data_IF_907175709699
#
_entry.id   IF_907175709699
#
_cell.length_a   1.000
_cell.length_b   1.000
_cell.length_c   1.000
_cell.angle_alpha   90.00
_cell.angle_beta   90.00
_cell.angle_gamma   90.00
#
_symmetry.space_group_name_H-M   'P 1'
#
loop_
_entity.id
_entity.type
_entity.pdbx_description
1 polymer ?
#
# COMPACT_ATOMS: atom_id res chain seq x y z
N UNK A 1 0.14 -4.90 -16.17
CA UNK A 1 0.04 -5.64 -17.93
C UNK A 1 0.75 -6.87 -17.86
N UNK A 2 0.69 -8.18 -18.89
CA UNK A 2 1.20 -8.94 -18.85
C UNK A 2 2.08 -9.22 -20.36
N UNK A 3 3.43 -9.89 -20.44
CA UNK A 3 3.86 -9.78 -21.47
C UNK A 3 4.73 -10.98 -21.42
N UNK A 4 4.65 -11.59 -22.72
CA UNK A 4 6.07 -12.84 -22.97
C UNK A 4 7.38 -12.58 -22.73
N UNK A 5 8.11 -13.56 -22.27
CA UNK A 5 9.44 -13.32 -21.85
C UNK A 5 10.16 -13.08 -23.34
N UNK A 6 9.71 -13.55 -24.68
CA UNK A 6 10.83 -13.37 -26.12
C UNK A 6 9.80 -11.62 -26.12
N UNK A 7 8.76 -11.61 -25.49
CA UNK A 7 8.66 -9.84 -26.11
C UNK A 7 9.41 -9.22 -25.26
N UNK A 8 8.97 -9.49 -23.96
CA UNK A 8 10.46 -8.70 -23.16
C UNK A 8 11.78 -8.48 -22.91
N UNK A 9 12.55 -9.53 -23.48
CA UNK A 9 13.94 -9.41 -23.86
C UNK A 9 13.98 -8.21 -25.20
N UNK A 10 12.89 -8.24 -25.75
CA UNK A 10 13.21 -7.41 -27.42
C UNK A 10 12.86 -5.84 -26.63
N UNK A 11 11.84 -5.51 -25.75
CA UNK A 11 11.47 -4.11 -24.94
C UNK A 11 11.57 -4.10 -24.18
N UNK A 12 12.58 -4.48 -23.26
CA UNK A 12 13.15 -4.48 -21.84
C UNK A 12 12.70 -2.59 -21.19
N UNK A 13 13.54 -1.66 -22.08
CA UNK A 13 13.66 -0.58 -21.90
C UNK A 13 12.51 0.06 -22.05
N UNK A 14 11.03 -0.34 -22.70
CA UNK A 14 9.79 0.29 -23.04
C UNK A 14 9.35 -0.54 -21.60
N UNK A 15 9.36 -1.68 -21.21
CA UNK A 15 8.59 -1.81 -20.14
C UNK A 15 9.11 -1.26 -19.07
N UNK A 16 10.52 -1.26 -18.51
CA UNK A 16 11.22 0.21 -17.54
C UNK A 16 10.44 0.77 -17.21
N UNK A 17 10.29 1.93 -19.02
CA UNK A 17 9.51 3.05 -18.45
C UNK A 17 8.28 2.99 -18.16
N UNK A 18 7.70 2.33 -18.39
CA UNK A 18 5.82 2.07 -17.74
C UNK A 18 6.02 1.52 -16.38
N UNK A 19 7.06 0.58 -15.92
CA UNK A 19 6.95 0.48 -14.12
C UNK A 19 7.55 1.64 -13.69
N UNK A 20 8.49 2.67 -14.13
CA UNK A 20 8.45 3.67 -13.39
C UNK A 20 7.57 4.96 -13.45
N UNK A 21 6.18 4.65 -14.36
CA UNK A 21 5.18 5.31 -14.83
C UNK A 21 4.38 4.75 -13.65
N UNK A 22 4.48 3.85 -13.02
CA UNK A 22 3.49 3.22 -11.71
C UNK A 22 2.72 2.33 -12.45
N UNK A 23 2.98 1.77 -13.83
CA UNK A 23 2.35 0.21 -14.10
C UNK A 23 3.05 -0.77 -13.97
N UNK A 24 1.65 -1.57 -13.32
CA UNK A 24 2.17 -3.12 -12.83
C UNK A 24 2.62 -3.84 -14.00
N UNK A 25 4.13 -3.94 -14.40
CA UNK A 25 4.49 -5.23 -15.52
C UNK A 25 4.77 -6.82 -15.21
N UNK A 26 4.22 -7.53 -15.36
CA UNK A 26 4.47 -9.02 -14.90
C UNK A 26 5.02 -9.43 -16.81
N UNK A 27 6.44 -10.24 -16.05
CA UNK A 27 6.75 -11.01 -17.45
C UNK A 27 6.12 -12.57 -17.14
N UNK A 28 5.75 -13.94 -18.57
CA UNK A 28 5.30 -14.64 -18.48
C UNK A 28 5.92 -15.78 -19.36
N UNK A 29 6.10 -17.04 -19.34
CA UNK A 29 6.27 -17.73 -20.04
C UNK A 29 5.39 -18.57 -19.99
N UNK A 30 4.39 -18.98 -21.71
CA UNK A 30 3.64 -19.83 -21.90
C UNK A 30 2.33 -19.76 -20.46
N UNK A 31 1.97 -18.27 -20.99
CA UNK A 31 1.13 -17.96 -20.18
C UNK A 31 1.20 -18.44 -18.73
N UNK A 32 2.25 -18.38 -18.24
CA UNK A 32 3.00 -18.50 -16.34
C UNK A 32 3.04 -17.37 -16.32
N UNK A 33 2.80 -16.43 -15.24
CA UNK A 33 3.48 -15.78 -14.80
C UNK A 33 4.69 -15.99 -14.01
N UNK A 34 5.58 -15.33 -14.38
CA UNK A 34 7.38 -15.58 -13.85
C UNK A 34 7.81 -15.21 -12.87
N UNK A 35 8.11 -13.39 -13.18
CA UNK A 35 8.68 -12.31 -12.70
C UNK A 35 7.41 -11.03 -13.11
N UNK A 36 7.67 -10.08 -11.82
CA UNK A 36 7.23 -8.88 -11.81
C UNK A 36 8.63 -7.84 -12.54
N UNK A 37 8.58 -6.82 -12.75
CA UNK A 37 8.97 -5.90 -13.06
C UNK A 37 8.74 -4.39 -11.69
N UNK A 38 10.09 -4.29 -11.05
CA UNK A 38 9.31 -3.38 -9.94
C UNK A 38 10.34 -2.34 -9.73
N UNK A 39 10.10 -1.31 -9.12
CA UNK A 39 11.07 -0.16 -9.57
C UNK A 39 11.91 -0.28 -7.92
N UNK A 40 12.96 -0.23 -8.12
CA UNK A 40 14.33 0.34 -6.85
C UNK A 40 14.04 1.58 -6.93
N UNK A 41 13.20 2.29 -6.06
CA UNK A 41 12.98 3.52 -5.33
C UNK A 41 11.61 4.03 -5.09
N UNK A 42 11.44 5.16 -4.65
CA UNK A 42 12.68 6.10 -3.78
C UNK A 42 12.72 4.95 -2.29
N UNK A 43 14.02 5.78 -1.29
CA UNK A 43 13.66 5.41 -0.06
C UNK A 43 11.75 5.52 0.11
N UNK A 44 11.64 4.48 1.23
CA UNK A 44 10.21 4.46 1.57
C UNK A 44 10.23 5.64 2.36
N UNK A 45 9.49 6.71 2.11
CA UNK A 45 9.73 7.72 3.08
C UNK A 45 9.77 7.48 4.59
N UNK A 46 9.97 7.19 5.29
CA UNK A 46 9.89 6.23 6.79
C UNK A 46 8.88 6.94 6.83
N UNK A 47 7.35 6.75 7.58
CA UNK A 47 6.57 6.91 7.55
C UNK A 47 6.95 8.04 8.87
N UNK A 48 6.71 9.33 8.41
CA UNK A 48 7.17 10.83 9.53
C UNK A 48 6.31 10.81 10.73
N UNK A 49 6.68 10.32 11.54
CA UNK A 49 5.87 10.59 13.10
C UNK A 49 5.81 11.98 12.83
N UNK A 50 4.39 12.26 13.31
CA UNK A 50 4.45 13.57 13.40
C UNK A 50 4.01 14.61 12.07
N UNK A 51 3.54 13.98 11.13
CA UNK A 51 3.76 14.55 9.90
C UNK A 51 1.55 15.23 9.84
N UNK A 52 1.04 15.34 11.13
CA UNK A 52 0.21 15.72 10.98
C UNK A 52 -0.11 16.91 12.36
N UNK A 53 1.11 17.11 12.70
CA UNK A 53 1.13 17.76 13.50
C UNK A 53 0.56 19.58 13.63
N UNK A 54 0.06 19.47 14.02
CA UNK A 54 -0.92 21.35 13.62
C UNK A 54 -2.10 21.13 13.26
N UNK A 55 -2.53 19.80 12.33
CA UNK A 55 -3.51 19.61 11.85
C UNK A 55 -4.84 19.23 12.52
N UNK A 56 -4.68 18.73 13.72
CA UNK A 56 -5.71 18.39 14.55
C UNK A 56 -5.87 20.19 15.41
N UNK A 57 -6.90 20.99 15.00
CA UNK A 57 -7.06 21.89 15.37
C UNK A 57 -8.26 21.94 16.55
N UNK A 58 -9.00 21.13 16.57
CA UNK A 58 -10.11 20.92 17.42
C UNK A 58 -10.87 19.33 17.38
N UNK A 59 -11.15 18.97 18.55
CA UNK A 59 -11.80 17.59 18.66
C UNK A 59 -12.98 17.57 19.50
N UNK A 60 -13.76 16.67 19.17
CA UNK A 60 -14.97 17.17 19.93
C UNK A 60 -15.02 15.96 21.18
N UNK A 61 -15.82 16.50 22.55
CA UNK A 61 -15.78 16.15 23.35
C UNK A 61 -16.41 14.28 23.87
N UNK A 62 -16.60 13.81 22.46
CA UNK A 62 -17.04 12.01 22.50
C UNK A 62 -15.96 11.52 21.41
N UNK A 63 -15.09 12.01 21.55
CA UNK A 63 -14.09 11.50 20.36
C UNK A 63 -13.39 9.94 20.98
N UNK A 64 -13.08 10.14 22.57
CA UNK A 64 -12.78 8.67 23.20
C UNK A 64 -13.65 7.83 23.65
N UNK A 65 -15.22 8.31 23.77
CA UNK A 65 -16.54 7.81 23.54
C UNK A 65 -15.85 6.27 22.41
N UNK A 66 -17.04 5.27 23.66
CA UNK A 66 -17.15 3.73 22.94
C UNK A 66 -18.50 4.14 21.60
N UNK A 67 -18.14 3.82 20.46
CA UNK A 67 -19.44 3.63 19.78
C UNK A 67 -20.12 2.62 20.00
N UNK A 68 -21.28 2.89 19.76
CA UNK A 68 -22.75 2.46 19.95
C UNK A 68 -22.09 0.71 19.63
N UNK A 69 -22.07 0.32 18.26
CA UNK A 69 -21.85 -0.90 17.90
C UNK A 69 -20.84 -1.71 18.37
N UNK A 70 -19.67 -1.16 19.56
CA UNK A 70 -19.02 -1.93 20.24
C UNK A 70 -19.30 -1.91 21.86
N UNK A 71 -20.26 -1.68 22.48
CA UNK A 71 -20.97 -2.41 23.33
C UNK A 71 -21.45 -3.52 23.97
N UNK A 72 -20.99 -4.44 22.80
CA UNK A 72 -21.18 -5.99 22.96
C UNK A 72 -19.46 -6.63 23.46
N UNK A 73 -18.57 -5.66 23.20
CA UNK A 73 -17.29 -5.96 23.33
C UNK A 73 -16.46 -5.13 24.44
N UNK A 74 -17.09 -4.28 24.91
CA UNK A 74 -17.09 -3.43 26.35
C UNK A 74 -16.27 -4.74 26.93
N UNK A 75 -15.02 -4.80 27.83
CA UNK A 75 -14.44 -5.11 28.59
C UNK A 75 -15.35 -5.14 29.59
N UNK A 76 -16.18 -6.46 30.42
CA UNK A 76 -16.91 -6.53 31.47
C UNK A 76 -15.77 -6.21 32.67
N UNK A 77 -15.81 -4.85 33.28
CA UNK A 77 -14.97 -4.41 34.01
C UNK A 77 -14.54 -5.43 34.89
N UNK A 78 -12.65 -5.31 35.31
CA UNK A 78 -12.21 -6.14 36.02
C UNK A 78 -12.99 -5.70 37.52
N UNK A 79 -13.28 -7.05 38.05
CA UNK A 79 -14.25 -7.30 39.07
C UNK A 79 -13.04 -7.17 39.74
N UNK A 80 -13.23 -5.99 41.24
CA UNK A 80 -12.71 -5.88 42.21
C UNK A 80 -12.86 -6.73 43.44
#
# INVERSE_FOLDING_TARGET
MQVNIHEAKTHLSRLIRRALAGEEVIIAKRRKPLVRLEVIGGEDEKPRLGGARGLVIRMDDDFDDPLPEFAPYEPLGERE
#
